data_IF_338413475179
#
_entry.id   IF_338413475179
#
_cell.length_a   1.000
_cell.length_b   1.000
_cell.length_c   1.000
_cell.angle_alpha   90.00
_cell.angle_beta   90.00
_cell.angle_gamma   90.00
#
_symmetry.space_group_name_H-M   'P 1'
#
loop_
_entity.id
_entity.type
_entity.pdbx_description
1 polymer ?
#
# COMPACT_ATOMS: atom_id res chain seq x y z
N UNK A 1 3.04 -7.94 15.39
CA UNK A 1 4.41 -7.18 14.64
C UNK A 1 3.89 -6.07 13.77
N UNK A 2 4.16 -4.46 14.22
CA UNK A 2 3.73 -3.23 13.06
C UNK A 2 4.49 -3.20 11.98
N UNK A 3 3.45 -3.43 10.76
CA UNK A 3 4.47 -3.32 9.27
C UNK A 3 3.88 -1.97 9.10
N UNK A 4 5.14 -1.34 9.38
CA UNK A 4 5.09 0.44 8.26
C UNK A 4 5.29 0.35 7.00
N UNK A 5 4.54 0.97 6.19
CA UNK A 5 3.89 0.94 5.42
C UNK A 5 4.51 1.98 4.75
N UNK A 6 5.72 2.07 3.97
CA UNK A 6 6.09 3.59 3.23
C UNK A 6 5.77 3.42 1.59
N UNK A 7 4.69 4.51 1.27
CA UNK A 7 4.86 4.84 0.35
C UNK A 7 5.74 6.20 -0.01
N UNK A 8 6.69 5.82 -0.91
CA UNK A 8 7.19 7.39 -1.14
C UNK A 8 6.77 7.52 -3.12
N UNK A 9 6.12 8.69 -3.42
CA UNK A 9 5.56 8.96 -4.53
C UNK A 9 6.57 10.10 -4.82
N UNK A 10 7.77 9.74 -5.48
CA UNK A 10 8.27 11.14 -6.80
C UNK A 10 7.36 11.63 -8.17
N UNK A 11 7.22 12.78 -7.74
CA UNK A 11 6.89 14.00 -8.88
C UNK A 11 8.03 14.74 -9.29
N UNK A 12 8.17 14.98 -10.69
CA UNK A 12 9.12 15.58 -11.40
C UNK A 12 8.95 16.93 -10.97
N UNK A 13 8.07 17.38 -10.28
CA UNK A 13 8.39 18.90 -9.90
C UNK A 13 8.64 18.58 -8.14
N UNK A 14 9.66 18.63 -7.71
CA UNK A 14 10.34 19.13 -6.93
C UNK A 14 10.39 18.51 -5.19
N UNK A 15 9.48 17.84 -4.76
CA UNK A 15 9.36 17.24 -3.67
C UNK A 15 9.42 15.56 -3.35
N UNK A 16 9.76 14.70 -2.90
CA UNK A 16 10.00 13.50 -2.34
C UNK A 16 8.67 13.75 -1.21
N UNK A 17 7.57 13.41 -1.31
CA UNK A 17 6.45 12.52 -0.59
C UNK A 17 6.98 11.48 0.67
N UNK A 18 7.75 11.56 1.16
CA UNK A 18 7.32 10.18 2.37
C UNK A 18 6.70 10.20 2.97
N UNK A 19 5.39 9.18 2.79
CA UNK A 19 4.11 8.98 3.12
C UNK A 19 4.36 7.99 4.62
N UNK A 20 3.94 8.25 5.44
CA UNK A 20 3.65 7.90 6.75
C UNK A 20 2.25 7.32 7.01
N UNK A 21 1.94 6.04 7.44
CA UNK A 21 0.80 5.67 7.97
C UNK A 21 1.12 5.20 9.41
N UNK A 22 0.35 5.67 9.98
CA UNK A 22 0.16 5.53 11.59
C UNK A 22 -0.81 4.38 11.57
N UNK A 23 -0.84 3.08 12.30
CA UNK A 23 -1.76 2.30 12.21
C UNK A 23 -2.12 2.43 13.52
N UNK A 24 -2.98 2.93 13.88
CA UNK A 24 -3.81 2.86 15.47
C UNK A 24 -5.73 3.53 14.84
N UNK A 25 -5.67 2.85 14.07
CA UNK A 25 -7.28 2.55 14.06
C UNK A 25 -7.77 1.36 14.18
N UNK A 26 -7.52 0.32 14.80
CA UNK A 26 -8.51 -0.49 15.32
C UNK A 26 -9.72 0.06 16.04
N UNK A 27 -10.62 0.33 15.07
CA UNK A 27 -11.90 0.59 15.59
C UNK A 27 -12.40 0.55 16.87
N UNK A 28 -11.52 0.81 18.80
CA UNK A 28 -12.48 0.44 19.46
C UNK A 28 -13.85 1.34 19.79
N UNK A 29 -14.87 0.37 19.19
CA UNK A 29 -16.43 1.09 18.95
C UNK A 29 -16.65 1.31 21.08
N UNK A 30 -16.09 2.14 21.87
CA UNK A 30 -16.12 2.61 22.68
C UNK A 30 -16.77 4.40 22.66
N UNK A 31 -17.83 4.29 22.22
CA UNK A 31 -18.60 5.47 22.46
C UNK A 31 -18.51 6.16 23.93
N UNK A 32 -17.84 6.67 24.39
CA UNK A 32 -18.67 7.77 25.26
C UNK A 32 -19.06 8.74 25.32
N UNK A 33 -21.19 8.51 25.37
CA UNK A 33 -21.58 9.18 25.82
C UNK A 33 -21.29 11.27 26.46
N UNK A 34 -20.61 11.76 25.96
CA UNK A 34 -20.00 12.97 26.84
C UNK A 34 -20.76 14.30 26.25
N UNK A 35 -21.38 14.80 26.90
CA UNK A 35 -22.65 15.67 26.59
C UNK A 35 -21.95 16.72 25.83
N UNK A 36 -22.12 17.11 24.61
CA UNK A 36 -21.47 17.95 23.25
C UNK A 36 -22.17 19.31 23.88
N UNK A 37 -21.71 19.99 25.31
CA UNK A 37 -22.26 21.00 25.54
C UNK A 37 -21.32 22.52 24.79
N UNK A 38 -21.95 22.41 22.97
CA UNK A 38 -21.47 23.98 22.49
C UNK A 38 -20.20 24.38 22.41
N UNK A 39 -19.48 22.82 22.05
CA UNK A 39 -18.04 23.12 21.06
C UNK A 39 -18.12 23.50 19.57
N UNK A 40 -18.14 24.70 19.48
CA UNK A 40 -18.22 24.87 17.49
C UNK A 40 -16.82 24.39 17.52
N UNK A 41 -16.96 23.25 16.74
CA UNK A 41 -15.28 22.91 16.02
C UNK A 41 -15.05 23.70 14.41
N UNK A 42 -14.07 23.47 14.07
CA UNK A 42 -13.30 23.86 13.08
C UNK A 42 -13.71 23.09 11.88
N UNK A 43 -13.98 24.40 10.53
CA UNK A 43 -14.51 23.39 9.22
C UNK A 43 -12.95 22.80 8.94
N UNK A 44 -13.23 21.41 8.14
CA UNK A 44 -11.58 21.41 7.94
C UNK A 44 -10.70 21.83 7.13
N UNK A 45 -11.54 23.09 6.76
CA UNK A 45 -10.41 24.33 5.95
C UNK A 45 -9.69 24.76 6.86
N UNK A 46 -10.87 25.78 7.90
CA UNK A 46 -9.75 26.26 8.86
C UNK A 46 -8.77 25.91 9.97
N UNK A 47 -9.06 24.01 9.94
CA UNK A 47 -8.42 23.09 10.50
C UNK A 47 -6.88 23.35 9.92
N UNK A 48 -6.98 22.87 8.33
CA UNK A 48 -5.85 23.29 7.40
C UNK A 48 -4.80 24.61 7.96
N UNK A 49 -5.32 25.29 7.80
CA UNK A 49 -5.09 26.87 7.67
C UNK A 49 -4.46 27.36 9.18
N UNK A 50 -4.91 26.62 10.09
CA UNK A 50 -4.81 26.93 11.43
C UNK A 50 -3.39 26.02 11.86
N UNK A 51 -3.47 24.33 11.29
CA UNK A 51 -2.14 23.47 11.71
C UNK A 51 -1.25 24.65 10.92
N UNK A 52 -1.28 24.91 9.69
CA UNK A 52 0.38 25.46 8.72
C UNK A 52 0.64 26.42 9.54
N UNK A 53 -0.07 27.33 10.34
CA UNK A 53 0.03 28.52 10.89
C UNK A 53 0.86 28.31 11.76
N UNK A 54 0.27 27.38 12.53
CA UNK A 54 0.78 27.01 13.88
C UNK A 54 2.59 26.34 13.91
N UNK A 55 2.13 25.04 12.69
CA UNK A 55 3.29 24.63 12.45
C UNK A 55 4.70 25.85 12.26
N UNK A 56 4.24 26.52 10.74
CA UNK A 56 5.41 27.41 10.14
C UNK A 56 5.79 28.39 11.59
N UNK A 57 4.96 29.24 12.46
CA UNK A 57 5.36 30.18 13.75
C UNK A 57 6.66 29.08 14.18
N UNK A 58 6.71 27.45 14.72
CA UNK A 58 6.83 27.38 15.48
C UNK A 58 8.43 26.60 15.02
N UNK A 59 8.34 26.55 13.32
CA UNK A 59 9.67 26.15 12.55
C UNK A 59 10.26 27.51 12.14
N UNK A 60 9.73 28.33 12.36
CA UNK A 60 10.25 29.53 11.47
C UNK A 60 10.07 29.91 10.07
N UNK A 61 11.61 31.24 9.78
CA UNK A 61 11.21 31.34 8.82
C UNK A 61 12.31 30.70 7.57
N UNK A 62 12.88 29.59 8.10
CA UNK A 62 14.10 28.84 6.94
C UNK A 62 13.56 27.75 6.99
N UNK A 63 12.39 27.30 7.34
CA UNK A 63 11.36 26.07 6.63
C UNK A 63 9.96 26.68 5.86
N UNK A 64 9.17 25.69 4.39
CA UNK A 64 8.27 26.31 4.11
C UNK A 64 7.22 25.21 4.23
N UNK A 65 6.16 25.05 4.98
CA UNK A 65 4.90 24.64 5.55
C UNK A 65 4.33 24.47 3.94
N UNK A 66 3.59 22.89 3.53
CA UNK A 66 2.58 23.10 1.94
C UNK A 66 1.43 22.15 2.77
N UNK A 67 0.50 22.34 2.24
CA UNK A 67 -0.10 20.94 1.94
C UNK A 67 -1.01 21.29 0.36
N UNK A 68 -0.90 20.02 0.14
CA UNK A 68 -0.72 19.73 -1.52
C UNK A 68 -1.66 18.16 -1.89
N UNK A 69 -2.95 18.27 -2.41
CA UNK A 69 -4.02 16.72 -2.77
C UNK A 69 -2.96 15.76 -2.74
N UNK A 70 -2.71 14.99 -2.43
CA UNK A 70 -2.08 13.80 -2.73
C UNK A 70 -3.49 12.67 -3.66
N UNK A 71 -3.05 12.30 -4.54
CA UNK A 71 -4.11 10.99 -4.86
C UNK A 71 -3.43 10.00 -4.78
N UNK A 72 -3.75 8.75 -3.71
CA UNK A 72 -3.70 7.56 -3.73
C UNK A 72 -4.31 6.25 -4.62
N UNK A 73 -4.31 5.13 -3.95
CA UNK A 73 -4.65 3.88 -5.20
C UNK A 73 -6.32 3.87 -4.35
N UNK A 74 -6.87 3.49 -5.66
CA UNK A 74 -7.95 3.58 -6.15
C UNK A 74 -8.85 5.04 -5.57
N UNK A 75 -8.04 6.04 -6.20
CA UNK A 75 -8.95 7.45 -6.29
C UNK A 75 -9.06 7.91 -5.26
N UNK A 76 -8.12 7.56 -4.20
CA UNK A 76 -8.00 8.22 -2.34
C UNK A 76 -7.39 9.39 -2.56
N UNK A 77 -8.20 10.74 -1.76
CA UNK A 77 -7.84 11.71 -2.01
C UNK A 77 -7.17 12.27 -0.32
N UNK A 78 -6.02 12.40 0.13
CA UNK A 78 -5.43 13.12 1.11
C UNK A 78 -4.75 14.71 1.01
N UNK A 79 -5.22 15.33 1.98
CA UNK A 79 -4.02 16.09 2.05
C UNK A 79 -3.03 16.00 2.49
N UNK A 80 -1.92 16.40 2.32
CA UNK A 80 -0.47 15.83 2.63
C UNK A 80 0.27 17.12 2.51
N UNK A 81 0.51 17.58 4.57
CA UNK A 81 1.25 18.57 4.88
C UNK A 81 2.78 18.11 4.23
N UNK A 82 3.38 19.17 4.25
CA UNK A 82 4.94 18.88 3.23
C UNK A 82 5.85 20.18 4.18
N UNK A 83 7.20 19.53 5.29
CA UNK A 83 8.07 20.62 6.10
C UNK A 83 9.31 20.31 4.89
N UNK A 84 9.31 21.46 4.25
CA UNK A 84 10.41 21.58 3.51
C UNK A 84 11.64 22.30 4.37
N UNK A 85 12.91 21.83 4.49
CA UNK A 85 13.59 23.22 4.61
C UNK A 85 14.49 23.17 3.78
N UNK A 86 15.59 24.58 3.83
CA UNK A 86 16.42 24.81 2.80
C UNK A 86 17.29 24.16 2.68
N UNK A 87 17.79 23.01 3.68
CA UNK A 87 18.81 21.88 3.57
C UNK A 87 18.42 20.15 2.82
N UNK A 88 17.47 20.12 2.70
CA UNK A 88 16.49 18.98 2.39
C UNK A 88 15.52 19.17 0.85
N UNK A 89 15.73 18.58 -0.32
CA UNK A 89 15.25 17.74 -1.20
C UNK A 89 13.86 17.17 -1.37
N UNK A 90 13.73 16.54 0.63
CA UNK A 90 12.87 15.52 0.30
C UNK A 90 12.14 16.04 1.51
N UNK A 91 10.63 15.92 1.80
CA UNK A 91 10.21 15.87 3.01
C UNK A 91 9.30 14.78 3.43
N UNK A 92 8.80 14.74 4.57
CA UNK A 92 7.76 13.28 4.71
C UNK A 92 6.56 13.81 4.54
N UNK A 93 5.41 13.43 3.88
CA UNK A 93 4.36 14.07 3.78
C UNK A 93 3.36 13.15 4.97
N UNK A 94 2.85 14.01 5.62
CA UNK A 94 1.89 14.02 6.68
C UNK A 94 0.11 14.27 6.61
N UNK A 95 -0.26 13.41 6.81
CA UNK A 95 -2.33 13.30 6.26
C UNK A 95 -3.12 13.61 7.17
N UNK A 96 -3.55 15.05 7.12
CA UNK A 96 -4.02 16.22 7.91
C UNK A 96 -5.22 15.77 8.20
N UNK A 97 -5.53 14.43 6.88
CA UNK A 97 -7.22 13.89 7.36
C UNK A 97 -7.86 12.94 8.36
N UNK A 98 -6.43 12.49 8.63
CA UNK A 98 -6.56 11.51 10.02
C UNK A 98 -6.41 12.67 11.08
N UNK A 99 -5.75 13.44 11.24
CA UNK A 99 -5.60 14.35 12.61
C UNK A 99 -7.09 15.01 12.35
N UNK A 100 -7.64 15.83 11.63
CA UNK A 100 -8.79 16.26 11.86
C UNK A 100 -9.98 15.16 12.23
N UNK A 101 -10.11 13.83 12.03
CA UNK A 101 -10.91 13.07 12.22
C UNK A 101 -10.84 12.93 14.29
N UNK A 102 -9.28 12.83 14.42
CA UNK A 102 -8.71 13.21 16.08
C UNK A 102 -9.29 14.36 16.57
N UNK A 103 -9.22 15.87 15.86
CA UNK A 103 -9.52 16.57 16.18
C UNK A 103 -11.17 16.66 16.58
N UNK A 104 -12.11 16.22 15.66
CA UNK A 104 -13.38 15.76 15.98
C UNK A 104 -13.94 14.63 16.89
N UNK A 105 -12.90 13.64 17.64
CA UNK A 105 -12.90 13.38 18.51
C UNK A 105 -12.65 13.81 19.33
N UNK A 106 -12.64 15.51 19.73
CA UNK A 106 -11.86 15.94 20.73
C UNK A 106 -10.33 16.30 21.26
N UNK A 107 -9.90 16.37 20.81
CA UNK A 107 -7.57 16.12 20.72
C UNK A 107 -8.08 17.59 20.22
N UNK A 108 -7.22 18.39 20.96
CA UNK A 108 -7.12 19.58 20.96
C UNK A 108 -5.87 19.60 19.51
N UNK A 109 -6.13 21.23 18.74
CA UNK A 109 -5.17 21.61 17.75
C UNK A 109 -3.63 21.59 18.24
N UNK A 110 -3.08 21.74 19.56
CA UNK A 110 -2.13 21.88 19.89
C UNK A 110 -1.52 20.30 20.01
N UNK A 111 -2.06 19.44 20.45
CA UNK A 111 -1.23 18.24 20.52
C UNK A 111 -1.42 17.30 19.35
N UNK A 112 -2.00 17.59 18.05
CA UNK A 112 -2.56 17.56 17.10
C UNK A 112 -0.57 17.68 16.38
N UNK A 113 -0.57 19.26 16.73
CA UNK A 113 0.90 19.82 16.04
C UNK A 113 1.76 19.21 16.37
N UNK A 114 1.53 19.59 17.44
CA UNK A 114 2.65 18.51 18.22
C UNK A 114 3.27 17.63 17.61
N UNK A 115 1.97 16.44 17.89
CA UNK A 115 2.49 15.33 16.99
C UNK A 115 2.82 15.11 15.53
N UNK A 116 2.28 16.41 14.59
CA UNK A 116 3.09 16.09 13.81
C UNK A 116 3.95 16.58 13.67
N UNK A 117 4.87 17.31 14.36
CA UNK A 117 5.96 17.83 14.59
C UNK A 117 7.15 16.79 14.90
N UNK A 118 6.77 15.84 15.65
CA UNK A 118 7.06 14.45 16.01
C UNK A 118 7.60 13.67 14.84
N UNK A 119 6.61 13.74 14.05
CA UNK A 119 6.15 12.70 13.05
C UNK A 119 7.49 13.01 12.45
N UNK A 120 7.56 14.83 11.73
CA UNK A 120 8.38 14.99 11.02
C UNK A 120 9.53 14.81 11.59
N UNK A 121 10.08 15.11 12.76
CA UNK A 121 11.58 15.11 13.58
C UNK A 121 11.54 13.49 13.35
N UNK A 122 11.30 12.73 13.79
CA UNK A 122 11.78 11.54 13.23
C UNK A 122 11.79 10.35 12.23
N UNK A 123 11.17 11.18 11.32
CA UNK A 123 11.19 10.75 9.89
C UNK A 123 11.54 11.65 8.76
N UNK A 124 12.05 12.97 9.53
CA UNK A 124 13.21 13.80 8.17
C UNK A 124 14.24 13.05 7.65
N UNK A 125 14.54 12.95 6.33
CA UNK A 125 15.91 12.39 5.86
C UNK A 125 16.72 13.11 6.89
N UNK A 126 17.98 12.40 6.77
CA UNK A 126 19.63 12.97 7.13
C UNK A 126 19.66 13.59 6.52
N UNK A 127 19.86 13.48 5.16
CA UNK A 127 20.31 14.51 4.44
C UNK A 127 19.00 14.62 2.69
N UNK A 128 20.31 15.43 1.83
CA UNK A 128 19.60 15.00 0.24
C UNK A 128 19.44 13.27 -0.64
N UNK A 129 18.24 12.74 -0.50
CA UNK A 129 18.18 12.02 -1.39
C UNK A 129 18.82 12.42 -3.09
N UNK A 130 19.85 11.79 -3.39
CA UNK A 130 20.18 11.80 -4.76
C UNK A 130 18.89 11.06 -5.99
N UNK A 131 18.44 11.72 -6.61
CA UNK A 131 17.46 10.93 -7.49
C UNK A 131 17.75 11.39 -9.05
N UNK A 132 18.86 11.79 -8.93
CA UNK A 132 19.85 12.17 -10.32
C UNK A 132 19.60 10.63 -11.35
N UNK A 133 19.68 9.59 -10.64
CA UNK A 133 19.64 7.84 -11.10
C UNK A 133 18.65 8.02 -11.39
N UNK A 134 17.57 8.25 -11.50
CA UNK A 134 16.55 8.48 -11.73
C UNK A 134 15.96 9.13 -13.32
N UNK A 135 16.68 10.10 -13.60
CA UNK A 135 16.76 10.33 -15.38
C UNK A 135 18.07 9.70 -16.32
N UNK A 136 18.81 8.32 -15.57
CA UNK A 136 19.65 7.82 -16.28
C UNK A 136 18.72 6.41 -16.19
N UNK A 137 18.46 6.10 -17.72
CA UNK A 137 17.89 4.92 -17.75
C UNK A 137 18.85 3.03 -17.28
N UNK A 138 19.93 3.50 -17.31
CA UNK A 138 20.95 2.39 -17.26
C UNK A 138 20.95 2.30 -15.56
N UNK A 139 21.08 3.11 -14.67
CA UNK A 139 20.69 3.08 -13.31
C UNK A 139 19.39 2.48 -13.19
N UNK A 140 18.32 3.20 -13.67
CA UNK A 140 16.87 2.61 -13.51
C UNK A 140 16.38 1.39 -13.64
N UNK A 141 16.77 0.75 -14.90
CA UNK A 141 16.50 -0.44 -15.60
C UNK A 141 16.36 -2.06 -14.46
N UNK A 142 17.50 -1.68 -14.14
CA UNK A 142 17.22 -3.10 -13.21
C UNK A 142 17.08 -2.68 -11.57
N UNK A 143 15.97 -1.58 -11.67
CA UNK A 143 15.00 -1.96 -10.47
C UNK A 143 13.78 -1.57 -10.81
N UNK A 144 13.59 -1.36 -11.78
CA UNK A 144 11.78 -1.83 -12.60
C UNK A 144 11.34 -2.84 -11.99
N UNK A 145 9.64 -2.29 -11.49
CA UNK A 145 9.58 -3.44 -10.96
C UNK A 145 7.67 -3.64 -11.50
N UNK A 146 7.00 -3.90 -11.14
CA UNK A 146 5.18 -4.07 -11.16
C UNK A 146 4.98 -4.46 -9.88
N UNK A 147 3.54 -3.26 -9.72
CA UNK A 147 2.62 -3.86 -8.90
C UNK A 147 1.27 -4.12 -9.52
N UNK A 148 0.42 -4.58 -9.07
CA UNK A 148 -1.09 -4.88 -8.96
C UNK A 148 -2.22 -3.44 -8.76
N UNK A 149 -3.01 -2.83 -9.16
CA UNK A 149 -4.01 -2.29 -8.57
C UNK A 149 -5.43 -2.59 -9.44
N UNK A 150 -6.43 -1.90 -9.00
CA UNK A 150 -7.77 -1.85 -9.62
C UNK A 150 -7.68 -0.74 -10.78
N UNK A 151 -8.00 -1.74 -12.00
CA UNK A 151 -8.41 -0.89 -13.06
C UNK A 151 -9.04 0.20 -13.46
N UNK A 152 -10.97 -0.69 -12.77
CA UNK A 152 -11.90 0.73 -13.26
C UNK A 152 -11.77 1.78 -11.89
N UNK A 153 -10.88 1.15 -10.70
CA UNK A 153 -10.90 2.93 -9.38
C UNK A 153 -10.02 3.79 -9.58
N UNK A 154 -8.96 3.25 -10.89
CA UNK A 154 -8.01 3.72 -10.49
C UNK A 154 -7.32 4.46 -12.34
N UNK A 155 -8.94 4.76 -12.84
CA UNK A 155 -8.57 4.97 -14.44
C UNK A 155 -8.17 6.73 -14.76
N UNK A 156 -8.36 7.35 -14.01
CA UNK A 156 -7.62 8.43 -13.69
C UNK A 156 -6.37 8.83 -13.74
N UNK A 157 -5.57 7.84 -13.00
CA UNK A 157 -4.05 7.50 -12.86
C UNK A 157 -3.90 6.84 -13.85
N UNK A 158 -4.12 5.49 -14.32
CA UNK A 158 -4.22 5.11 -15.46
C UNK A 158 -3.98 5.46 -17.04
N UNK A 159 -4.82 6.78 -17.26
CA UNK A 159 -4.43 7.62 -18.14
C UNK A 159 -3.19 8.15 -18.44
N UNK A 160 -2.49 8.71 -16.94
CA UNK A 160 -0.87 9.27 -16.80
C UNK A 160 0.33 8.36 -16.76
N UNK A 161 0.12 6.96 -16.79
CA UNK A 161 1.14 5.99 -16.53
C UNK A 161 1.11 5.11 -17.55
N UNK A 162 1.55 4.14 -17.92
CA UNK A 162 1.80 3.22 -18.84
C UNK A 162 1.71 1.58 -17.63
N UNK A 163 0.60 0.97 -18.27
CA UNK A 163 -0.12 0.07 -17.73
C UNK A 163 -0.48 -1.11 -18.72
N UNK A 164 -0.74 -2.29 -18.43
CA UNK A 164 -1.18 -3.38 -18.97
C UNK A 164 -2.41 -3.80 -18.26
N UNK A 165 -3.08 -3.66 -18.84
CA UNK A 165 -4.79 -4.61 -18.30
C UNK A 165 -5.00 -6.07 -18.02
N UNK A 166 -5.10 -6.37 -17.14
CA UNK A 166 -5.56 -7.66 -17.23
C UNK A 166 -6.59 -7.94 -15.97
N UNK A 167 -7.91 -8.90 -16.69
CA UNK A 167 -8.67 -9.10 -15.80
C UNK A 167 -9.46 -7.84 -15.72
N UNK A 168 -10.05 -7.45 -14.26
CA UNK A 168 -10.17 -6.13 -13.59
C UNK A 168 -9.04 -5.06 -12.73
N UNK A 169 -7.91 -5.85 -12.99
CA UNK A 169 -6.55 -5.48 -12.87
C UNK A 169 -5.69 -4.41 -13.44
N UNK A 170 -4.67 -3.80 -13.23
CA UNK A 170 -4.01 -3.08 -13.84
C UNK A 170 -2.60 -3.43 -13.20
N UNK A 171 -1.71 -3.69 -14.09
CA UNK A 171 -0.34 -3.97 -14.24
C UNK A 171 0.65 -2.31 -14.40
N UNK A 172 1.23 -1.96 -13.23
CA UNK A 172 1.93 -0.67 -13.09
C UNK A 172 3.22 -0.81 -12.50
N UNK A 173 4.22 0.25 -12.94
CA UNK A 173 5.54 0.13 -13.07
C UNK A 173 5.77 1.03 -11.82
N UNK A 174 6.95 0.58 -11.09
CA UNK A 174 7.84 1.54 -10.35
C UNK A 174 9.06 1.06 -10.35
N UNK A 175 10.00 2.03 -10.07
CA UNK A 175 11.08 2.04 -9.58
C UNK A 175 11.50 1.73 -8.77
N UNK A 176 12.41 0.53 -8.03
CA UNK A 176 12.49 0.55 -6.69
C UNK A 176 13.65 1.70 -6.26
N UNK A 177 13.91 2.67 -4.84
CA UNK A 177 14.54 3.49 -4.82
C UNK A 177 15.45 2.36 -3.72
N UNK A 178 17.15 2.52 -3.33
CA UNK A 178 17.33 1.83 -2.00
C UNK A 178 17.35 3.08 -0.97
N UNK A 179 16.27 1.91 -0.30
CA UNK A 179 15.74 2.65 1.20
C UNK A 179 16.78 1.87 1.82
N UNK A 180 17.17 2.90 3.08
CA UNK A 180 17.62 2.74 3.95
C UNK A 180 17.47 1.63 5.16
N UNK A 181 17.74 1.64 6.70
CA UNK A 181 17.15 0.73 7.45
C UNK A 181 15.75 1.07 7.77
N UNK A 182 14.95 1.98 7.18
CA UNK A 182 13.57 2.48 7.31
C UNK A 182 12.80 2.04 6.22
N UNK A 183 13.28 0.80 5.26
CA UNK A 183 11.72 0.36 4.09
C UNK A 183 12.05 0.53 2.72
N UNK A 184 11.48 -0.26 2.28
CA UNK A 184 11.55 0.17 0.52
C UNK A 184 11.19 1.54 0.19
N UNK A 185 11.84 2.04 -0.61
CA UNK A 185 10.91 3.42 -1.52
C UNK A 185 10.51 3.49 -2.83
N UNK A 186 9.29 3.76 -3.42
CA UNK A 186 9.47 3.49 -4.59
C UNK A 186 9.05 4.68 -5.78
N UNK A 187 9.21 4.91 -6.99
CA UNK A 187 8.92 5.98 -7.29
C UNK A 187 7.98 5.20 -8.87
N UNK A 188 6.66 6.29 -8.60
CA UNK A 188 6.08 5.51 -9.90
C UNK A 188 6.49 6.39 -11.21
N UNK A 189 6.05 5.36 -12.17
CA UNK A 189 6.60 5.64 -14.20
C UNK A 189 5.34 5.82 -14.28
N UNK A 190 5.76 7.43 -14.73
CA UNK A 190 4.67 7.93 -16.02
C UNK A 190 5.26 8.06 -17.19
N UNK A 191 4.25 8.42 -18.24
CA UNK A 191 4.40 8.03 -19.30
C UNK A 191 5.56 8.94 -19.78
N UNK A 192 5.73 9.92 -19.39
CA UNK A 192 6.92 11.06 -19.69
C UNK A 192 8.07 10.48 -19.12
N UNK A 193 8.37 9.56 -18.52
CA UNK A 193 9.69 8.83 -17.79
C UNK A 193 9.88 7.72 -19.43
N UNK A 194 8.94 7.07 -20.01
CA UNK A 194 9.53 6.34 -21.13
C UNK A 194 9.88 7.25 -22.26
N UNK A 195 9.39 8.71 -22.46
CA UNK A 195 9.96 9.43 -23.63
C UNK A 195 11.48 9.85 -23.30
N UNK A 196 11.82 9.72 -21.49
CA UNK A 196 13.27 10.43 -21.18
C UNK A 196 13.96 9.70 -21.53
N UNK A 197 13.46 8.22 -21.48
CA UNK A 197 14.64 7.10 -21.47
C UNK A 197 14.53 6.26 -22.83
N UNK A 198 13.97 6.70 -23.74
CA UNK A 198 13.41 6.47 -25.00
C UNK A 198 13.46 4.94 -25.10
N UNK A 199 12.26 4.18 -24.73
CA UNK A 199 11.58 3.05 -24.33
C UNK A 199 10.37 2.86 -24.70
N UNK A 200 9.77 1.38 -24.83
CA UNK A 200 7.89 1.50 -24.78
C UNK A 200 8.04 0.87 -23.68
N UNK A 201 6.68 0.80 -23.58
CA UNK A 201 5.60 0.06 -22.48
C UNK A 201 6.14 -1.72 -22.11
N UNK A 202 6.30 -2.22 -23.98
CA UNK A 202 6.11 -3.80 -23.61
C UNK A 202 7.91 -3.69 -23.39
N UNK A 203 8.45 -3.05 -23.48
CA UNK A 203 10.46 -3.54 -22.91
C UNK A 203 10.42 -2.98 -21.46
N UNK A 204 9.62 -1.85 -20.67
CA UNK A 204 9.30 -1.82 -19.38
C UNK A 204 8.49 -2.39 -18.97
N UNK A 205 7.38 -3.71 -19.35
CA UNK A 205 6.91 -4.51 -19.21
C UNK A 205 7.44 -5.46 -18.92
N UNK A 206 8.66 -6.40 -19.87
CA UNK A 206 9.59 -6.91 -20.00
C UNK A 206 10.55 -6.97 -19.01
N UNK A 207 11.38 -5.78 -18.65
CA UNK A 207 12.09 -5.97 -17.94
C UNK A 207 11.14 -6.11 -16.17
N UNK A 208 10.00 -5.52 -15.97
CA UNK A 208 9.52 -5.38 -14.58
C UNK A 208 9.00 -6.97 -14.06
N UNK A 209 8.55 -7.91 -15.25
CA UNK A 209 8.62 -9.09 -14.65
C UNK A 209 9.76 -9.67 -14.69
N UNK A 210 10.88 -9.88 -15.09
CA UNK A 210 11.91 -9.96 -15.04
C UNK A 210 12.66 -9.63 -13.49
N UNK A 211 12.54 -8.57 -13.36
CA UNK A 211 13.15 -7.89 -12.07
C UNK A 211 12.14 -7.93 -11.29
N UNK A 212 11.32 -7.73 -11.07
CA UNK A 212 10.33 -8.15 -9.24
C UNK A 212 10.31 -9.17 -8.70
N UNK A 213 10.20 -10.69 -9.35
CA UNK A 213 10.44 -11.89 -8.36
C UNK A 213 11.90 -11.87 -8.37
N UNK A 214 12.61 -11.24 -8.94
CA UNK A 214 14.50 -11.40 -8.14
C UNK A 214 14.70 -10.25 -7.36
N UNK A 215 13.73 -9.16 -6.64
CA UNK A 215 13.91 -8.07 -6.03
C UNK A 215 13.39 -8.01 -4.95
N UNK A 216 11.85 -8.73 -5.14
CA UNK A 216 10.56 -8.96 -4.34
C UNK A 216 10.14 -10.45 -4.53
N UNK A 217 11.14 -11.02 -3.87
CA UNK A 217 10.82 -12.54 -3.55
C UNK A 217 9.60 -13.02 -3.15
N UNK A 218 9.02 -14.05 -3.53
CA UNK A 218 7.82 -13.82 -2.92
C UNK A 218 7.87 -14.88 -1.63
N UNK A 219 6.87 -15.10 -0.69
CA UNK A 219 6.75 -15.59 0.49
C UNK A 219 5.24 -15.97 0.06
N UNK A 220 5.13 -17.56 0.48
CA UNK A 220 4.22 -18.35 0.55
C UNK A 220 3.71 -19.24 1.92
N UNK A 221 3.01 -19.03 3.08
CA UNK A 221 2.94 -19.30 4.46
C UNK A 221 1.12 -20.19 4.50
N UNK A 222 1.42 -21.06 4.98
CA UNK A 222 -0.33 -21.72 5.71
C UNK A 222 -0.81 -20.74 6.69
N UNK A 223 -1.86 -20.63 6.71
CA UNK A 223 -2.58 -19.58 7.15
C UNK A 223 -2.64 -20.07 8.54
N UNK A 224 -2.60 -21.28 8.93
CA UNK A 224 -2.73 -21.52 10.31
C UNK A 224 -1.07 -21.15 11.10
N UNK A 225 -0.17 -20.91 10.59
CA UNK A 225 0.97 -20.65 10.84
C UNK A 225 1.17 -19.10 10.95
N UNK A 226 0.51 -18.71 10.21
CA UNK A 226 0.09 -17.14 10.32
C UNK A 226 -0.77 -16.77 11.53
N UNK A 227 -2.02 -17.45 11.80
CA UNK A 227 -2.83 -17.30 12.69
C UNK A 227 -2.24 -17.53 14.03
N UNK A 228 -1.13 -18.38 14.30
CA UNK A 228 -0.57 -19.39 15.32
C UNK A 228 0.17 -18.15 15.95
N UNK A 229 1.13 -17.45 15.02
CA UNK A 229 1.85 -16.38 15.08
C UNK A 229 1.31 -15.20 15.58
N UNK A 230 0.54 -14.22 15.49
CA UNK A 230 -0.19 -13.19 16.06
C UNK A 230 -1.25 -13.65 17.08
N UNK A 231 -1.32 -14.91 17.27
CA UNK A 231 -1.72 -15.17 18.71
C UNK A 231 -0.64 -15.61 19.74
N UNK A 232 0.75 -15.31 19.38
CA UNK A 232 1.83 -15.77 19.79
C UNK A 232 1.74 -14.58 21.23
N UNK A 233 1.72 -14.99 22.37
CA UNK A 233 0.99 -14.52 23.59
C UNK A 233 -0.13 -14.66 24.35
N UNK A 234 -1.05 -15.66 23.60
CA UNK A 234 -2.44 -16.33 24.02
C UNK A 234 -2.04 -17.69 24.71
N UNK A 235 -2.20 -18.31 25.76
CA UNK A 235 -1.65 -19.75 25.96
C UNK A 235 -2.40 -20.46 25.48
N UNK A 236 -2.02 -20.98 24.34
CA UNK A 236 -3.25 -21.82 23.75
C UNK A 236 -2.42 -23.69 23.14
N UNK A 237 -2.77 -24.50 23.51
CA UNK A 237 -2.63 -25.95 23.36
C UNK A 237 -3.68 -26.57 22.78
N UNK A 238 -4.61 -25.87 22.78
CA UNK A 238 -5.86 -26.81 21.87
C UNK A 238 -6.07 -25.91 20.66
N UNK A 239 -5.89 -24.84 20.08
CA UNK A 239 -5.50 -24.71 19.05
C UNK A 239 -5.25 -25.13 17.43
N UNK A 240 -3.98 -26.34 17.95
CA UNK A 240 -3.95 -26.77 16.92
C UNK A 240 -3.92 -27.86 16.18
N UNK A 241 -5.18 -28.59 16.94
CA UNK A 241 -5.71 -29.54 16.50
C UNK A 241 -7.43 -28.89 15.81
N UNK A 242 -7.57 -27.87 16.21
CA UNK A 242 -9.06 -26.69 15.36
C UNK A 242 -8.50 -26.54 14.24
N UNK A 243 -7.21 -26.28 13.93
CA UNK A 243 -7.13 -25.77 12.47
C UNK A 243 -6.18 -26.76 11.54
N UNK A 244 -6.21 -28.20 12.19
CA UNK A 244 -6.56 -29.13 11.28
C UNK A 244 -7.17 -30.08 10.77
N UNK A 245 -8.45 -29.31 11.01
CA UNK A 245 -10.06 -29.81 10.44
C UNK A 245 -10.47 -28.13 9.25
N UNK A 246 -9.58 -27.35 9.27
CA UNK A 246 -9.56 -26.11 8.68
C UNK A 246 -9.89 -26.28 6.87
N UNK A 247 -10.25 -25.98 5.89
CA UNK A 247 -9.98 -25.93 4.52
C UNK A 247 -8.21 -25.28 4.25
N UNK A 248 -7.46 -25.81 3.56
CA UNK A 248 -6.23 -25.17 3.34
C UNK A 248 -6.72 -23.45 2.79
N UNK A 249 -5.35 -23.07 3.74
CA UNK A 249 -5.32 -21.68 3.06
C UNK A 249 -4.32 -21.08 3.05
N UNK A 250 -3.79 -20.43 1.71
CA UNK A 250 -2.05 -19.71 1.99
C UNK A 250 -2.57 -18.28 1.72
N UNK A 251 -1.30 -17.41 2.43
CA UNK A 251 -1.39 -16.41 2.23
C UNK A 251 0.10 -15.73 1.63
N UNK A 252 0.03 -16.03 0.06
CA UNK A 252 1.06 -15.41 -0.77
C UNK A 252 1.19 -13.82 -0.50
N UNK A 253 2.77 -13.83 -0.64
CA UNK A 253 3.23 -12.06 -0.54
C UNK A 253 4.42 -12.21 -0.60
N UNK A 254 4.97 -10.92 -1.10
CA UNK A 254 7.06 -11.27 -1.21
C UNK A 254 7.50 -10.53 0.45
N UNK A 255 8.40 -11.41 0.19
CA UNK A 255 9.48 -10.83 1.86
C UNK A 255 9.62 -9.45 2.67
N UNK A 256 9.32 -8.38 1.49
CA UNK A 256 9.10 -7.07 1.56
C UNK A 256 7.68 -6.47 2.09
N UNK A 257 6.76 -7.16 2.16
CA UNK A 257 5.51 -7.22 1.68
C UNK A 257 5.31 -5.90 1.31
N UNK A 258 5.66 -5.38 0.51
CA UNK A 258 5.41 -4.47 -0.83
C UNK A 258 4.99 -4.96 -1.43
N UNK A 259 3.73 -4.61 -1.97
CA UNK A 259 2.68 -4.82 -3.13
C UNK A 259 2.92 -6.24 -3.26
N UNK A 260 2.44 -7.30 -2.47
CA UNK A 260 3.33 -8.76 -2.75
C UNK A 260 1.88 -9.54 -3.52
N UNK A 261 0.60 -8.86 -3.67
CA UNK A 261 -0.44 -9.48 -4.75
C UNK A 261 0.16 -9.65 -6.13
N UNK A 262 1.29 -9.06 -6.76
CA UNK A 262 1.80 -9.07 -7.65
C UNK A 262 2.70 -10.46 -7.82
N UNK A 263 2.68 -11.07 -6.73
CA UNK A 263 2.92 -12.45 -6.93
C UNK A 263 2.29 -13.33 -7.68
N UNK A 264 1.36 -13.53 -7.63
CA UNK A 264 0.36 -14.47 -8.08
C UNK A 264 0.58 -14.42 -10.28
N UNK A 265 1.66 -13.20 -10.82
CA UNK A 265 1.73 -13.28 -11.81
C UNK A 265 3.38 -13.85 -11.75
N UNK A 266 4.18 -14.45 -10.86
CA UNK A 266 5.33 -14.42 -10.62
C UNK A 266 5.88 -16.30 -11.88
N UNK A 267 6.46 -16.14 -12.25
CA UNK A 267 6.66 -17.48 -13.29
C UNK A 267 6.31 -18.70 -12.70
N UNK A 268 5.72 -19.77 -13.32
CA UNK A 268 5.24 -21.03 -12.74
C UNK A 268 4.73 -21.26 -11.20
N UNK A 269 5.11 -19.69 -10.57
CA UNK A 269 4.96 -19.72 -9.20
C UNK A 269 3.27 -20.49 -8.58
N UNK A 270 2.06 -20.37 -9.42
CA UNK A 270 0.80 -21.00 -9.32
C UNK A 270 0.53 -22.35 -9.78
N UNK A 271 1.51 -22.55 -10.92
CA UNK A 271 1.95 -24.04 -11.43
C UNK A 271 1.96 -24.93 -10.42
N UNK A 272 3.28 -24.45 -9.90
CA UNK A 272 3.90 -25.63 -8.75
C UNK A 272 3.07 -25.48 -7.77
N UNK A 273 2.68 -24.58 -7.10
CA UNK A 273 1.15 -24.91 -6.05
C UNK A 273 0.54 -26.02 -6.85
N UNK A 274 -0.20 -25.93 -7.69
CA UNK A 274 -0.99 -26.74 -8.37
C UNK A 274 -0.30 -28.35 -8.34
N UNK A 275 0.41 -28.09 -9.16
CA UNK A 275 0.89 -29.51 -9.31
C UNK A 275 1.22 -30.24 -7.85
N UNK A 276 1.78 -29.66 -6.42
CA UNK A 276 1.99 -29.85 -5.34
C UNK A 276 0.63 -30.45 -4.46
N UNK A 277 -0.30 -29.31 -4.84
CA UNK A 277 -1.61 -29.74 -3.90
C UNK A 277 -2.38 -30.76 -5.20
N UNK A 278 -2.14 -30.84 -6.58
CA UNK A 278 -3.40 -31.76 -6.96
C UNK A 278 -4.68 -31.22 -7.89
N UNK A 279 -4.78 -29.87 -7.31
CA UNK A 279 -5.91 -29.67 -7.52
C UNK A 279 -5.70 -27.77 -8.25
N UNK A 280 -6.91 -27.73 -8.48
CA UNK A 280 -6.77 -25.72 -9.24
C UNK A 280 -6.82 -24.92 -7.74
N UNK A 281 -6.79 -23.87 -7.94
CA UNK A 281 -6.80 -22.50 -6.67
C UNK A 281 -8.02 -21.42 -7.19
N UNK A 282 -8.86 -21.30 -6.32
CA UNK A 282 -9.29 -19.81 -5.77
C UNK A 282 -8.11 -19.02 -5.34
N UNK A 283 -8.27 -17.74 -5.78
CA UNK A 283 -7.36 -16.78 -5.48
C UNK A 283 -8.29 -15.49 -4.83
N UNK A 284 -8.42 -15.09 -3.41
CA UNK A 284 -8.75 -13.89 -3.03
C UNK A 284 -8.07 -12.81 -2.71
N UNK A 285 -8.13 -11.99 -3.35
CA UNK A 285 -7.49 -10.71 -3.62
C UNK A 285 -7.79 -9.47 -2.74
N UNK A 286 -7.12 -10.03 -1.38
CA UNK A 286 -7.36 -9.69 -0.02
C UNK A 286 -6.94 -8.02 -0.03
N UNK A 287 -5.59 -7.52 -0.42
CA UNK A 287 -5.37 -6.14 -0.59
C UNK A 287 -4.20 -6.63 -1.96
N UNK A 288 -3.83 -5.08 -1.68
CA UNK A 288 -2.81 -4.87 -2.88
C UNK A 288 -1.51 -5.34 -2.28
N UNK A 289 -0.94 -6.03 -1.20
CA UNK A 289 0.11 -6.37 -0.15
C UNK A 289 0.30 -8.00 -0.20
N UNK A 290 -1.16 -8.63 -0.27
CA UNK A 290 -1.18 -10.02 -0.35
C UNK A 290 -2.30 -10.59 -0.92
N UNK A 291 -2.09 -11.77 -1.45
CA UNK A 291 -3.32 -12.42 -1.81
C UNK A 291 -3.46 -14.10 -1.00
N UNK A 292 -4.98 -14.08 -0.66
CA UNK A 292 -4.94 -15.57 -0.54
C UNK A 292 -5.02 -16.71 -1.39
N UNK A 293 -5.05 -17.70 -1.17
CA UNK A 293 -4.96 -19.12 -1.77
C UNK A 293 -5.65 -20.12 -1.33
N UNK A 294 -6.60 -20.68 -2.20
CA UNK A 294 -7.67 -21.91 -1.72
C UNK A 294 -7.45 -22.78 -2.16
N UNK A 295 -7.00 -24.06 -2.12
CA UNK A 295 -7.59 -25.54 -2.69
C UNK A 295 -8.97 -25.28 -3.52
N UNK A 296 -9.15 -25.44 -5.04
CA UNK A 296 -10.50 -25.44 -5.10
C UNK A 296 -10.65 -27.29 -5.18
N UNK A 297 -11.03 -27.59 -4.18
CA UNK A 297 -11.31 -29.45 -4.55
C UNK A 297 -13.08 -29.30 -4.67
N UNK A 298 -13.79 -28.66 -4.37
CA UNK A 298 -15.07 -28.63 -4.94
C UNK A 298 -15.48 -26.98 -5.70
N UNK A 299 -16.20 -26.89 -7.05
CA UNK A 299 -16.48 -25.80 -7.48
C UNK A 299 -17.53 -25.16 -6.95
N UNK A 300 -18.53 -25.50 -5.78
CA UNK A 300 -19.62 -24.94 -5.19
C UNK A 300 -19.21 -23.82 -4.51
N UNK A 301 -18.28 -23.32 -3.86
CA UNK A 301 -17.72 -22.30 -2.72
C UNK A 301 -17.75 -21.05 -3.40
N UNK A 302 -17.65 -20.56 -4.80
CA UNK A 302 -17.61 -19.67 -5.49
C UNK A 302 -18.25 -17.98 -5.31
N UNK A 303 -19.32 -18.48 -5.19
CA UNK A 303 -20.30 -17.47 -4.17
C UNK A 303 -20.19 -17.12 -3.42
N UNK A 304 -19.69 -17.66 -2.21
CA UNK A 304 -19.54 -17.56 -0.66
C UNK A 304 -18.13 -17.01 -0.67
N UNK A 305 -17.21 -17.42 -1.29
CA UNK A 305 -15.98 -16.71 -1.42
C UNK A 305 -15.80 -15.45 -2.10
N UNK A 306 -16.89 -15.01 -2.81
CA UNK A 306 -17.11 -13.95 -3.39
C UNK A 306 -17.58 -12.76 -2.59
N UNK A 307 -18.76 -13.58 -1.85
CA UNK A 307 -19.46 -12.64 -0.89
C UNK A 307 -18.72 -12.15 0.55
N UNK A 308 -17.58 -13.33 0.18
CA UNK A 308 -16.55 -12.90 2.13
C UNK A 308 -15.57 -11.85 1.73
N UNK A 309 -15.13 -11.99 0.43
CA UNK A 309 -13.83 -10.80 -0.36
C UNK A 309 -14.93 -9.78 -0.28
N UNK A 310 -16.04 -9.32 -0.75
CA UNK A 310 -16.92 -8.24 -0.46
C UNK A 310 -17.08 -7.51 0.88
N UNK A 311 -16.95 -8.52 1.84
CA UNK A 311 -17.35 -8.31 3.41
C UNK A 311 -16.11 -7.88 3.89
N UNK A 312 -14.92 -8.48 3.53
CA UNK A 312 -13.68 -8.59 4.20
C UNK A 312 -13.04 -6.67 3.55
N UNK A 313 -13.47 -6.79 2.39
CA UNK A 313 -12.76 -5.23 1.58
C UNK A 313 -13.80 -4.34 2.16
N UNK A 314 -15.04 -4.31 2.41
CA UNK A 314 -15.73 -3.32 3.30
C UNK A 314 -15.75 -2.87 4.59
N UNK A 315 -15.40 -3.88 5.05
CA UNK A 315 -14.82 -3.99 6.93
C UNK A 315 -13.57 -3.68 7.40
N UNK A 316 -12.17 -4.36 6.61
CA UNK A 316 -11.30 -4.68 6.94
C UNK A 316 -10.48 -4.07 6.63
N UNK A 317 -10.50 -3.48 5.19
CA UNK A 317 -9.37 -3.01 4.51
C UNK A 317 -9.90 -1.15 4.31
N UNK A 318 -8.73 0.05 4.23
CA UNK A 318 -9.02 1.08 3.70
C UNK A 318 -8.91 0.96 2.31
N UNK A 319 -9.72 1.55 1.79
CA UNK A 319 -10.15 1.69 0.40
C UNK A 319 -9.15 1.93 -0.68
N UNK A 320 -7.51 2.23 -0.39
CA UNK A 320 -6.58 2.41 -1.11
C UNK A 320 -5.87 1.18 -1.24
N UNK A 321 -6.14 -0.10 -0.45
CA UNK A 321 -5.07 -1.21 -0.29
C UNK A 321 -6.76 -2.35 -0.75
N UNK A 322 -7.44 -1.91 -1.39
CA UNK A 322 -8.20 -2.85 -1.93
C UNK A 322 -7.94 -2.89 -3.33
N UNK A 323 -7.98 -4.15 -3.56
CA UNK A 323 -7.29 -4.50 -5.30
C UNK A 323 -8.46 -5.14 -5.93
N UNK A 324 -9.27 -6.48 -5.11
CA UNK A 324 -10.62 -6.65 -6.17
C UNK A 324 -11.54 -6.69 -5.43
N UNK A 325 -12.94 -6.84 -5.82
CA UNK A 325 -14.14 -7.30 -5.20
C UNK A 325 -14.43 -8.44 -5.80
N UNK A 326 -13.46 -9.15 -6.80
CA UNK A 326 -13.70 -9.95 -7.27
C UNK A 326 -12.47 -11.81 -7.04
N UNK A 327 -13.43 -12.78 -6.48
CA UNK A 327 -12.57 -13.80 -6.60
C UNK A 327 -12.41 -14.53 -7.89
N UNK A 328 -10.63 -15.07 -8.56
CA UNK A 328 -9.95 -15.16 -9.26
C UNK A 328 -10.08 -16.77 -9.07
N UNK A 329 -10.23 -17.57 -10.52
CA UNK A 329 -9.94 -19.13 -10.39
C UNK A 329 -8.76 -19.62 -11.52
N UNK A 330 -7.43 -20.08 -10.88
CA UNK A 330 -6.16 -20.43 -11.48
C UNK A 330 -6.77 -21.85 -12.11
N UNK A 331 -6.63 -22.45 -13.07
CA UNK A 331 -6.77 -23.98 -13.39
C UNK A 331 -5.47 -24.44 -14.40
N UNK A 332 -5.03 -25.38 -13.16
CA UNK A 332 -3.91 -26.15 -13.47
C UNK A 332 -3.39 -26.71 -15.23
N UNK A 333 -4.71 -27.18 -15.26
CA UNK A 333 -4.79 -27.63 -17.14
C UNK A 333 -4.33 -26.75 -17.65
N UNK A 334 -4.57 -25.48 -18.15
CA UNK A 334 -4.67 -24.57 -18.45
C UNK A 334 -3.34 -23.35 -18.28
N UNK A 335 -3.02 -23.30 -17.17
CA UNK A 335 -2.39 -22.45 -16.49
C UNK A 335 -2.37 -20.93 -16.41
N UNK A 336 -3.85 -20.83 -16.38
CA UNK A 336 -4.53 -19.42 -16.86
C UNK A 336 -5.56 -19.21 -16.00
N UNK A 337 -5.32 -17.81 -15.26
CA UNK A 337 -6.12 -16.87 -14.19
C UNK A 337 -7.25 -16.30 -15.11
N UNK A 338 -8.87 -16.65 -14.79
CA UNK A 338 -9.44 -16.58 -14.81
C UNK A 338 -10.96 -15.63 -14.15
N UNK A 339 -12.09 -14.98 -14.25
CA UNK A 339 -12.24 -14.66 -13.16
C UNK A 339 -14.24 -14.71 -13.71
#
# INVERSE_FOLDING_TARGET
MRGFFYNRCLNFQSVICISFYHPTDTECNCFPRASAIGRIFMTYQEFKENVTTVIQNRLGPNVKVTIQEIIKNNDTHYDGLTILSNQLNISPTIYLNFYFKQYLKGRSLEEICHDILSVYKENKPSGNIDISFFTNYEQVKNRIVFKLINYEQNKNLLEKIPHIKILDLAIIFNCLVDADETGNATILIYNQHLSLWNITKDDLYHLAMKNTPALLTYELRDMSDVLIELMAGVPCNSMKEEFEYMVPMYVLSNKSKLNGSGCIFYHNLLHNLCEKLECDLYILPSSIHEVILIPAYDHDSYDELTSMVKEVNSTQLSKEEILSDHVYFYSRETGQISM
#
